data_IF_528699108218
#
_entry.id   IF_528699108218
#
_cell.length_a   1.000
_cell.length_b   1.000
_cell.length_c   1.000
_cell.angle_alpha   90.00
_cell.angle_beta   90.00
_cell.angle_gamma   90.00
#
_symmetry.space_group_name_H-M   'P 1'
#
loop_
_entity.id
_entity.type
_entity.pdbx_description
1 polymer ?
#
# COMPACT_ATOMS: atom_id res chain seq x y z
N UNK A 1 -6.95 -12.59 -12.37
CA UNK A 1 -5.25 -12.78 -11.56
C UNK A 1 -4.66 -11.43 -11.83
N UNK A 2 -4.53 -10.53 -13.04
CA UNK A 2 -3.34 -9.58 -12.76
C UNK A 2 -4.07 -8.15 -12.21
N UNK A 3 -5.24 -8.12 -12.19
CA UNK A 3 -6.10 -6.52 -11.74
C UNK A 3 -6.55 -6.53 -10.25
N UNK A 4 -6.83 -8.36 -9.85
CA UNK A 4 -7.27 -8.61 -8.66
C UNK A 4 -6.35 -9.36 -7.74
N UNK A 5 -5.11 -9.82 -7.87
CA UNK A 5 -4.07 -10.30 -6.88
C UNK A 5 -2.85 -9.25 -6.99
N UNK A 6 -2.18 -9.63 -8.36
CA UNK A 6 -1.35 -9.78 -8.78
C UNK A 6 -0.48 -8.11 -8.62
N UNK A 7 -1.22 -7.30 -9.45
CA UNK A 7 -0.61 -5.79 -9.67
C UNK A 7 -1.09 -4.90 -8.37
N UNK A 8 -1.70 -5.67 -7.42
CA UNK A 8 -2.09 -5.08 -5.77
C UNK A 8 -0.58 -5.41 -4.94
N UNK A 9 0.45 -5.54 -5.65
CA UNK A 9 1.56 -5.52 -5.08
C UNK A 9 1.76 -4.28 -4.21
N UNK A 10 1.68 -3.07 -4.64
CA UNK A 10 1.75 -1.47 -4.89
C UNK A 10 1.26 -1.47 -3.78
N UNK A 11 0.41 -2.01 -2.81
CA UNK A 11 -0.21 -1.59 -1.71
C UNK A 11 1.20 -1.99 -0.41
N UNK A 12 2.30 -2.64 -0.51
CA UNK A 12 2.86 -2.93 0.39
C UNK A 12 4.00 -1.50 0.40
N UNK A 13 4.29 -1.15 -1.29
CA UNK A 13 5.38 -0.10 -0.94
C UNK A 13 4.91 1.38 -1.04
N UNK A 14 3.62 1.40 -0.40
CA UNK A 14 2.93 2.55 -0.12
C UNK A 14 3.51 3.24 1.75
N UNK A 15 4.16 3.84 1.72
CA UNK A 15 4.25 4.71 3.46
C UNK A 15 2.96 4.95 3.79
N UNK A 16 2.95 5.13 5.22
CA UNK A 16 2.49 5.54 6.32
C UNK A 16 2.57 6.71 6.68
N UNK A 17 3.97 7.40 6.32
CA UNK A 17 4.12 8.48 6.69
C UNK A 17 4.59 9.15 5.12
N UNK A 18 3.98 10.51 4.80
CA UNK A 18 4.74 11.79 3.34
C UNK A 18 5.21 12.51 4.11
N UNK A 19 6.77 12.48 3.84
CA UNK A 19 7.70 13.52 3.87
C UNK A 19 7.22 14.63 3.30
N UNK A 20 7.53 16.09 3.46
CA UNK A 20 7.67 17.23 2.49
C UNK A 20 8.68 18.05 2.96
N UNK A 21 9.27 18.66 1.77
CA UNK A 21 10.18 19.19 1.67
C UNK A 21 10.04 20.53 0.69
N UNK A 22 10.12 21.52 2.20
CA UNK A 22 9.88 23.14 1.87
C UNK A 22 10.83 23.08 0.57
N UNK A 23 10.97 24.54 0.18
CA UNK A 23 12.11 25.28 -0.76
C UNK A 23 13.36 25.76 -0.12
N UNK A 24 13.07 25.82 1.58
CA UNK A 24 14.27 26.35 2.29
C UNK A 24 15.31 25.40 2.69
N UNK A 25 14.59 23.80 2.44
CA UNK A 25 14.97 22.54 2.87
C UNK A 25 14.49 22.61 4.63
N UNK A 26 13.61 22.89 4.80
CA UNK A 26 11.80 22.52 5.78
C UNK A 26 11.60 21.12 5.47
N UNK A 27 11.74 20.92 6.88
CA UNK A 27 10.67 19.60 6.36
C UNK A 27 9.42 19.07 7.48
N UNK A 28 8.70 18.32 7.05
CA UNK A 28 7.15 18.70 7.41
C UNK A 28 6.72 17.02 7.20
N UNK A 29 6.15 16.54 8.08
CA UNK A 29 5.39 14.74 8.15
C UNK A 29 3.75 14.79 8.58
N UNK A 30 3.61 14.14 7.25
CA UNK A 30 1.66 13.95 8.05
C UNK A 30 1.99 12.51 7.43
N UNK A 31 0.66 11.77 8.43
CA UNK A 31 0.12 10.48 8.16
C UNK A 31 -0.35 10.01 7.24
N UNK A 32 -0.48 9.20 5.93
CA UNK A 32 -1.06 8.99 4.99
C UNK A 32 -2.65 8.81 5.30
N UNK A 33 -3.20 8.39 6.43
CA UNK A 33 -4.87 7.91 6.89
C UNK A 33 -5.57 9.41 7.28
N UNK A 34 -4.95 10.52 7.23
CA UNK A 34 -5.43 11.72 7.45
C UNK A 34 -5.71 12.59 5.89
N UNK A 35 -5.41 12.00 4.92
CA UNK A 35 -5.33 12.69 3.67
C UNK A 35 -6.11 11.63 2.53
N UNK A 36 -6.63 10.59 2.99
CA UNK A 36 -7.71 9.86 1.63
C UNK A 36 -8.73 10.63 1.61
N UNK A 37 -9.01 10.89 0.23
CA UNK A 37 -10.28 11.89 -0.17
C UNK A 37 -10.20 12.86 0.17
N UNK A 38 -8.83 13.89 0.65
CA UNK A 38 -8.75 14.59 1.17
C UNK A 38 -8.09 15.97 0.52
N UNK A 39 -8.63 16.72 -0.96
CA UNK A 39 -7.74 17.66 -1.16
C UNK A 39 -6.99 18.81 -0.46
N UNK A 40 -7.70 19.40 0.49
CA UNK A 40 -7.30 20.46 1.48
C UNK A 40 -5.79 20.70 1.68
N UNK A 41 -5.24 19.22 1.48
CA UNK A 41 -3.59 19.42 1.88
C UNK A 41 -2.70 20.38 0.12
N UNK A 42 -3.52 19.89 -1.10
CA UNK A 42 -2.91 20.57 -2.13
C UNK A 42 -3.36 21.79 -2.71
N UNK A 43 -4.36 22.22 -2.13
CA UNK A 43 -5.04 23.35 -2.02
C UNK A 43 -4.41 24.83 -0.98
N UNK A 44 -3.44 24.33 0.07
CA UNK A 44 -2.65 24.81 0.69
C UNK A 44 -1.46 25.34 -0.43
N UNK A 45 -1.17 26.80 -0.12
CA UNK A 45 0.30 27.55 -0.83
C UNK A 45 1.26 26.74 -0.52
N UNK A 46 2.28 25.86 -1.64
CA UNK A 46 3.35 25.33 -1.90
C UNK A 46 3.29 24.00 -1.83
N UNK A 47 1.99 23.43 -0.93
CA UNK A 47 2.17 21.65 -0.41
C UNK A 47 2.28 20.88 -1.72
N UNK A 48 1.96 21.33 -2.44
CA UNK A 48 2.09 20.37 -4.05
C UNK A 48 3.90 20.38 -4.02
N UNK A 49 3.95 21.25 -4.64
CA UNK A 49 5.69 21.33 -4.58
C UNK A 49 6.44 20.51 -3.35
N UNK A 50 6.07 20.92 -2.45
CA UNK A 50 6.46 20.10 -1.27
C UNK A 50 6.45 18.34 -1.21
N UNK A 51 5.38 18.10 -1.57
CA UNK A 51 5.22 16.72 -2.12
C UNK A 51 6.26 16.01 -3.21
N UNK A 52 5.76 16.93 -4.42
CA UNK A 52 6.37 16.29 -5.40
C UNK A 52 7.98 16.27 -4.64
N UNK A 53 8.66 17.32 -4.37
CA UNK A 53 9.96 17.20 -3.33
C UNK A 53 10.26 16.11 -3.19
N UNK A 54 9.46 15.90 -1.86
CA UNK A 54 9.24 14.41 -1.42
C UNK A 54 9.32 13.14 -2.32
N UNK A 55 8.79 13.22 -2.73
CA UNK A 55 8.54 11.63 -3.96
C UNK A 55 9.97 11.61 -4.60
N UNK A 56 10.75 12.72 -5.09
CA UNK A 56 11.91 13.03 -5.89
C UNK A 56 13.21 12.55 -4.77
N UNK A 57 13.04 12.29 -3.63
CA UNK A 57 14.12 12.46 -2.56
C UNK A 57 13.82 11.21 -2.11
N UNK A 58 12.52 10.67 -1.79
CA UNK A 58 12.60 9.55 -0.74
C UNK A 58 12.21 8.37 -1.69
N UNK A 59 12.33 6.92 -1.34
CA UNK A 59 12.28 5.87 -1.87
C UNK A 59 11.10 5.25 -1.00
N UNK A 60 10.79 3.72 -2.17
CA UNK A 60 8.84 3.48 -1.53
C UNK A 60 9.37 2.42 -0.54
N UNK A 61 8.14 1.68 0.21
CA UNK A 61 8.72 0.87 1.08
C UNK A 61 9.23 -0.55 -0.17
N UNK A 62 10.03 -1.03 0.79
CA UNK A 62 10.12 -2.24 0.13
C UNK A 62 9.18 -3.48 -0.25
N UNK A 63 8.96 -4.09 -1.53
CA UNK A 63 7.93 -5.37 -1.66
C UNK A 63 8.38 -6.26 -0.88
N UNK A 64 7.17 -6.67 0.17
CA UNK A 64 6.88 -7.74 1.27
C UNK A 64 5.66 -8.07 1.75
N UNK A 65 5.41 -9.05 2.35
CA UNK A 65 4.30 -9.31 3.50
C UNK A 65 3.84 -8.31 4.15
N UNK A 66 4.09 -6.86 4.49
CA UNK A 66 4.13 -5.73 5.34
C UNK A 66 3.22 -4.82 4.22
N UNK A 67 2.30 -4.55 5.04
CA UNK A 67 1.71 -2.87 4.65
C UNK A 67 1.43 -2.01 5.85
N UNK A 68 1.83 -1.04 5.84
CA UNK A 68 1.39 0.16 6.77
C UNK A 68 -0.23 0.06 7.63
N UNK A 69 -0.01 0.66 8.60
CA UNK A 69 -1.52 0.24 9.73
C UNK A 69 -2.02 1.62 8.75
N UNK A 70 -2.24 2.06 8.00
CA UNK A 70 -2.85 3.45 7.42
C UNK A 70 -3.66 3.24 6.12
N UNK A 71 -3.33 1.66 5.74
CA UNK A 71 -4.18 0.89 4.78
C UNK A 71 -5.06 -0.51 5.41
N UNK A 72 -4.16 -0.83 6.84
CA UNK A 72 -4.59 -1.72 7.25
C UNK A 72 -6.06 -1.89 8.17
N UNK A 73 -5.70 -0.56 8.99
CA UNK A 73 -6.43 -0.60 10.10
C UNK A 73 -7.21 1.17 9.93
N UNK A 74 -6.91 2.10 8.99
CA UNK A 74 -7.12 3.17 9.13
C UNK A 74 -7.63 3.41 7.68
N UNK A 75 -7.89 2.72 6.41
CA UNK A 75 -7.88 2.77 5.25
C UNK A 75 -9.46 3.79 5.45
N UNK A 76 -9.76 5.18 4.82
CA UNK A 76 -10.53 5.74 4.70
C UNK A 76 -10.99 6.19 6.42
N UNK A 77 -10.32 5.89 7.21
CA UNK A 77 -10.91 6.55 8.39
C UNK A 77 -11.75 8.25 8.50
N UNK A 78 -12.59 7.97 9.06
CA UNK A 78 -13.34 9.54 9.02
C UNK A 78 -12.76 9.95 10.87
N UNK A 79 -12.98 11.15 11.18
CA UNK A 79 -13.27 12.02 12.62
C UNK A 79 -14.36 11.04 13.31
N UNK A 80 -15.13 11.04 12.82
CA UNK A 80 -16.29 10.00 13.88
C UNK A 80 -15.50 8.13 14.50
N UNK A 81 -15.02 8.14 14.00
CA UNK A 81 -14.36 6.46 14.22
C UNK A 81 -13.11 6.79 14.23
N UNK A 82 -12.28 5.60 15.63
CA UNK A 82 -11.14 5.68 15.97
C UNK A 82 -10.46 4.90 15.05
N UNK A 83 -11.17 4.09 14.17
CA UNK A 83 -10.54 3.08 13.27
C UNK A 83 -11.30 3.25 11.82
N UNK A 84 -10.49 2.12 10.59
CA UNK A 84 -10.73 2.46 9.23
C UNK A 84 -11.16 1.13 9.00
N UNK A 85 -10.91 0.90 6.89
CA UNK A 85 -10.97 -0.42 6.84
C UNK A 85 -9.72 -0.91 6.44
N UNK A 86 -9.91 -1.94 6.29
CA UNK A 86 -8.45 -2.95 6.22
C UNK A 86 -8.29 -3.43 4.74
N UNK A 87 -7.57 -2.57 4.11
CA UNK A 87 -7.36 -2.73 2.59
C UNK A 87 -6.65 -4.58 2.12
N UNK A 88 -6.38 -5.03 2.97
CA UNK A 88 -5.41 -6.26 2.60
C UNK A 88 -6.83 -7.25 3.31
N UNK A 89 -7.23 -7.05 4.13
CA UNK A 89 -8.96 -7.87 4.45
C UNK A 89 -9.47 -8.25 2.83
N UNK A 90 -9.84 -6.74 2.04
CA UNK A 90 -10.53 -6.46 1.67
C UNK A 90 -10.01 -7.20 0.16
N UNK A 91 -8.51 -6.87 -0.33
CA UNK A 91 -8.05 -7.62 -0.85
C UNK A 91 -7.79 -9.29 -1.20
N UNK A 92 -7.67 -9.49 0.19
CA UNK A 92 -8.15 -11.07 0.15
C UNK A 92 -9.56 -11.71 -0.21
N UNK A 93 -10.58 -10.77 0.15
CA UNK A 93 -12.13 -11.39 0.09
C UNK A 93 -12.30 -11.30 -1.40
N UNK A 94 -11.59 -10.07 -1.89
CA UNK A 94 -11.74 -9.76 -3.22
C UNK A 94 -11.30 -11.10 -4.16
N UNK A 95 -10.10 -11.71 -3.96
CA UNK A 95 -9.42 -13.00 -4.64
C UNK A 95 -10.38 -14.02 -4.38
N UNK A 96 -11.17 -13.87 -3.21
CA UNK A 96 -12.04 -15.24 -2.97
C UNK A 96 -13.69 -15.15 -3.98
N UNK A 97 -13.98 -13.99 -3.49
CA UNK A 97 -14.78 -13.21 -4.77
C UNK A 97 -14.77 -13.46 -6.19
N UNK A 98 -13.91 -13.40 -6.94
CA UNK A 98 -13.37 -13.42 -7.70
C UNK A 98 -12.79 -15.20 -8.66
N UNK A 99 -13.06 -15.80 -7.29
CA UNK A 99 -12.42 -17.50 -7.71
C UNK A 99 -10.88 -17.20 -8.18
N UNK A 100 -9.84 -16.56 -7.81
CA UNK A 100 -8.53 -16.52 -7.71
C UNK A 100 -8.14 -18.01 -7.56
N UNK A 101 -7.13 -18.64 -8.27
CA UNK A 101 -6.64 -19.73 -8.37
C UNK A 101 -5.64 -20.03 -7.34
N UNK A 102 -5.55 -20.98 -6.36
CA UNK A 102 -4.95 -21.41 -4.83
C UNK A 102 -3.31 -20.88 -5.94
N UNK A 103 -2.75 -20.71 -4.52
CA UNK A 103 -1.19 -20.01 -4.88
C UNK A 103 -0.20 -21.16 -5.77
N UNK A 104 -0.60 -22.74 -5.27
CA UNK A 104 -0.28 -23.61 -5.86
C UNK A 104 -0.17 -23.64 -7.62
N UNK A 105 -1.80 -23.53 -7.58
CA UNK A 105 -2.41 -23.76 -9.15
C UNK A 105 -1.53 -22.29 -9.85
N UNK A 106 -1.28 -21.05 -9.12
CA UNK A 106 -0.90 -20.24 -10.12
C UNK A 106 1.31 -20.02 -10.26
N UNK A 107 1.31 -21.14 -9.35
CA UNK A 107 3.33 -21.92 -9.21
C UNK A 107 3.06 -22.26 -10.68
N UNK A 108 2.17 -23.58 -10.72
CA UNK A 108 2.15 -24.13 -11.85
C UNK A 108 1.89 -23.56 -12.98
N UNK A 109 1.22 -23.13 -13.36
CA UNK A 109 1.11 -21.69 -14.43
C UNK A 109 2.03 -21.08 -14.99
N UNK A 110 3.08 -20.79 -14.15
CA UNK A 110 3.98 -20.10 -14.43
C UNK A 110 5.42 -20.72 -14.30
N UNK A 111 5.20 -21.86 -14.44
CA UNK A 111 6.68 -23.09 -14.62
C UNK A 111 7.28 -23.31 -13.61
N UNK A 112 6.14 -23.15 -12.59
CA UNK A 112 7.06 -23.30 -10.74
C UNK A 112 6.57 -24.43 -10.55
N UNK A 113 7.65 -24.89 -9.25
CA UNK A 113 7.64 -26.35 -9.03
C UNK A 113 5.93 -25.87 -7.67
N UNK A 114 5.45 -26.88 -7.82
CA UNK A 114 4.35 -27.22 -6.22
C UNK A 114 4.95 -26.88 -4.94
N UNK A 115 4.48 -25.98 -4.36
CA UNK A 115 5.23 -26.29 -2.85
C UNK A 115 4.31 -26.81 -2.24
N UNK A 116 4.61 -27.77 -1.50
CA UNK A 116 4.45 -28.98 -0.52
C UNK A 116 4.96 -28.55 1.32
N UNK A 117 5.96 -27.60 1.93
CA UNK A 117 6.45 -27.49 2.80
C UNK A 117 6.38 -25.61 2.94
N UNK A 118 6.64 -25.10 4.47
CA UNK A 118 6.79 -23.75 4.43
C UNK A 118 8.19 -23.32 3.94
N UNK A 119 9.51 -24.61 3.85
CA UNK A 119 10.48 -24.37 3.08
C UNK A 119 10.47 -24.10 2.00
N UNK A 120 9.54 -24.46 1.08
CA UNK A 120 9.66 -23.82 -0.52
C UNK A 120 8.72 -22.91 -0.69
N UNK A 121 8.36 -22.03 0.64
CA UNK A 121 7.98 -20.63 0.25
C UNK A 121 9.02 -19.53 0.70
N UNK A 122 10.39 -19.99 0.85
CA UNK A 122 11.38 -18.90 1.16
C UNK A 122 11.75 -18.13 -0.35
N UNK A 123 11.43 -18.48 -1.66
CA UNK A 123 11.35 -17.59 -2.46
C UNK A 123 10.33 -16.37 -2.84
N UNK A 124 9.64 -16.01 -1.40
CA UNK A 124 8.63 -14.92 -1.43
C UNK A 124 9.77 -13.57 -1.58
#
# INVERSE_FOLDING_TARGET
EFSTAAFRFGHSLVQGTLRLFTQNGGVDNIRLRDHFNSPHLIELQNRLDDIIRGFTQLAMQQFDAFVTEDLTNHLFQTPRFTFGLDLMSINLQRGRDHGIATYNSFREICGLPRARTFNDLTDQ
#
